data_IF_419968687607
#
_entry.id   IF_419968687607
#
_cell.length_a   1.000
_cell.length_b   1.000
_cell.length_c   1.000
_cell.angle_alpha   90.00
_cell.angle_beta   90.00
_cell.angle_gamma   90.00
#
_symmetry.space_group_name_H-M   'P 1'
#
loop_
_entity.id
_entity.type
_entity.pdbx_description
1 polymer ?
#
# COMPACT_ATOMS: atom_id res chain seq x y z
N UNK A 1 -4.85 10.68 -16.03
CA UNK A 1 -6.62 10.94 -15.86
C UNK A 1 -6.89 9.66 -16.49
N UNK A 2 -6.60 9.54 -17.45
CA UNK A 2 -7.41 8.52 -18.53
C UNK A 2 -7.27 7.24 -18.31
N UNK A 3 -6.37 6.36 -17.34
CA UNK A 3 -6.15 5.24 -17.24
C UNK A 3 -6.45 5.01 -15.63
N UNK A 4 -6.42 6.17 -14.86
CA UNK A 4 -7.18 6.42 -13.97
C UNK A 4 -8.83 6.54 -13.72
N UNK A 5 -9.54 6.53 -14.67
CA UNK A 5 -10.89 6.54 -14.73
C UNK A 5 -11.71 7.68 -13.55
N UNK A 6 -10.95 8.71 -13.50
CA UNK A 6 -11.58 9.46 -12.73
C UNK A 6 -11.15 9.29 -11.01
N UNK A 7 -10.46 8.13 -10.59
CA UNK A 7 -9.98 8.01 -9.58
C UNK A 7 -9.32 8.74 -8.91
N UNK A 8 -8.27 9.66 -9.57
CA UNK A 8 -7.15 10.31 -9.42
C UNK A 8 -7.74 12.29 -8.81
N UNK A 9 -7.09 12.51 -8.08
CA UNK A 9 -7.48 13.90 -7.88
C UNK A 9 -6.44 14.87 -8.74
N UNK A 10 -6.78 15.60 -9.69
CA UNK A 10 -6.05 16.64 -10.19
C UNK A 10 -4.59 17.30 -9.99
N UNK A 11 -5.22 17.34 -8.38
CA UNK A 11 -4.45 18.75 -7.33
C UNK A 11 -2.91 17.51 -7.05
N UNK A 12 -3.40 16.39 -6.87
CA UNK A 12 -1.86 15.25 -6.49
C UNK A 12 -1.72 14.90 -7.72
N UNK A 13 -2.03 14.84 -8.79
CA UNK A 13 -1.40 14.45 -10.13
C UNK A 13 -0.58 15.34 -11.02
N UNK A 14 -1.03 16.98 -10.74
CA UNK A 14 -0.62 18.12 -10.66
C UNK A 14 1.26 18.15 -10.30
N UNK A 15 0.67 17.90 -8.83
CA UNK A 15 2.34 18.42 -7.81
C UNK A 15 3.26 17.25 -8.03
N UNK A 16 2.86 15.76 -8.32
CA UNK A 16 3.61 14.86 -8.74
C UNK A 16 4.28 14.97 -10.09
N UNK A 17 3.51 16.03 -11.31
CA UNK A 17 4.57 16.25 -12.77
C UNK A 17 4.91 17.31 -12.39
N UNK A 18 4.76 18.02 -11.51
CA UNK A 18 5.45 19.73 -11.70
C UNK A 18 6.72 19.73 -10.28
N UNK A 19 6.98 18.60 -9.65
CA UNK A 19 7.71 18.53 -8.40
C UNK A 19 8.79 17.13 -8.52
N UNK A 20 7.89 16.21 -9.55
CA UNK A 20 9.00 15.20 -8.93
C UNK A 20 10.54 15.28 -9.65
N UNK A 21 10.72 16.31 -10.81
CA UNK A 21 12.23 16.25 -11.24
C UNK A 21 12.98 17.21 -10.41
N UNK A 22 12.39 17.96 -9.51
CA UNK A 22 13.08 18.66 -8.65
C UNK A 22 13.62 17.94 -7.09
N UNK A 23 12.45 16.76 -7.19
CA UNK A 23 12.56 15.89 -5.75
C UNK A 23 14.36 14.59 -6.59
N UNK A 24 13.86 14.09 -7.38
CA UNK A 24 15.01 13.63 -8.26
C UNK A 24 16.27 14.30 -8.10
N UNK A 25 16.93 15.76 -8.06
CA UNK A 25 17.69 16.28 -8.41
C UNK A 25 18.24 16.31 -6.64
N UNK A 26 17.22 16.84 -6.27
CA UNK A 26 17.57 16.97 -4.14
C UNK A 26 18.17 15.23 -3.82
N UNK A 27 17.42 14.23 -4.22
CA UNK A 27 17.95 12.82 -4.15
C UNK A 27 19.46 12.64 -4.55
N UNK A 28 19.34 13.00 -5.69
CA UNK A 28 21.44 12.68 -6.10
C UNK A 28 21.98 14.03 -5.53
N UNK A 29 21.80 15.01 -5.32
CA UNK A 29 22.69 15.81 -4.20
C UNK A 29 22.94 15.25 -2.74
N UNK A 30 22.05 14.41 -2.38
CA UNK A 30 21.96 13.70 -1.39
C UNK A 30 22.64 12.87 -1.07
N UNK A 31 23.27 12.54 -2.23
CA UNK A 31 23.77 10.71 -2.68
C UNK A 31 23.02 9.74 -2.48
N UNK A 32 21.74 9.70 -3.03
CA UNK A 32 21.04 8.70 -2.49
C UNK A 32 21.22 7.72 -3.90
N UNK A 33 21.69 8.09 -4.92
CA UNK A 33 22.40 7.11 -5.98
C UNK A 33 23.47 6.41 -5.90
N UNK A 34 24.56 6.95 -5.02
CA UNK A 34 25.75 6.59 -4.57
C UNK A 34 25.64 5.31 -4.07
N UNK A 35 25.09 4.63 -3.68
CA UNK A 35 24.98 3.19 -3.14
C UNK A 35 23.51 2.34 -3.28
N UNK A 36 24.24 1.28 -3.84
CA UNK A 36 23.11 0.27 -4.31
C UNK A 36 21.96 -0.26 -2.83
N UNK A 37 22.86 -0.27 -1.91
CA UNK A 37 22.36 -0.02 -0.64
C UNK A 37 21.15 0.67 -0.07
N UNK A 38 20.20 0.45 -0.44
CA UNK A 38 19.63 1.85 0.40
C UNK A 38 19.44 2.44 2.13
N UNK A 39 19.84 1.57 2.47
CA UNK A 39 20.22 1.81 4.18
C UNK A 39 20.85 2.55 4.17
N UNK A 40 21.70 2.58 3.46
CA UNK A 40 23.03 3.29 3.49
C UNK A 40 22.72 5.31 2.98
N UNK A 41 22.30 4.77 1.62
CA UNK A 41 21.54 6.37 0.57
C UNK A 41 20.68 7.00 1.50
N UNK A 42 20.28 6.01 2.20
CA UNK A 42 19.14 7.13 2.94
C UNK A 42 19.64 7.31 4.44
N UNK A 43 20.63 6.86 4.81
CA UNK A 43 21.06 6.86 6.54
C UNK A 43 22.42 8.38 6.31
N UNK A 44 22.85 8.50 5.25
CA UNK A 44 23.77 9.17 4.87
C UNK A 44 23.16 11.32 5.25
N UNK A 45 22.02 11.52 4.00
CA UNK A 45 21.37 12.45 4.13
C UNK A 45 20.78 12.96 5.74
N UNK A 46 20.26 11.82 6.29
CA UNK A 46 19.91 11.78 8.14
C UNK A 46 20.88 12.30 8.87
N UNK A 47 21.95 11.41 8.94
CA UNK A 47 23.18 11.67 9.64
C UNK A 47 23.82 13.03 9.66
N UNK A 48 23.86 13.62 8.42
CA UNK A 48 24.61 14.80 7.86
C UNK A 48 23.64 15.81 8.61
N UNK A 49 22.14 15.75 8.52
CA UNK A 49 21.24 17.01 9.30
C UNK A 49 20.47 16.61 10.49
N UNK A 50 22.13 15.43 11.10
CA UNK A 50 21.42 15.31 12.74
C UNK A 50 19.57 14.82 13.07
N UNK A 51 19.39 14.27 11.71
CA UNK A 51 18.00 13.70 12.49
C UNK A 51 18.16 12.20 13.34
N UNK A 52 17.67 11.82 14.81
CA UNK A 52 17.66 10.61 14.82
C UNK A 52 17.00 9.78 14.13
N UNK A 53 17.55 8.59 13.78
CA UNK A 53 17.05 7.37 13.81
C UNK A 53 16.61 6.30 14.82
N UNK A 54 15.26 5.97 15.08
CA UNK A 54 15.02 4.76 16.26
C UNK A 54 14.99 3.66 15.44
N UNK A 55 15.91 2.77 14.99
CA UNK A 55 15.79 1.59 14.76
C UNK A 55 14.82 0.35 16.10
N UNK A 56 14.57 -0.64 15.60
CA UNK A 56 14.29 -2.04 16.04
C UNK A 56 12.84 -1.86 16.63
N UNK A 57 11.94 -0.71 16.65
CA UNK A 57 11.11 -0.40 17.07
C UNK A 57 10.11 -0.42 16.32
N UNK A 58 8.63 -1.24 16.77
CA UNK A 58 7.50 -1.61 16.08
C UNK A 58 6.43 -0.39 16.72
N UNK A 59 6.16 0.48 15.86
CA UNK A 59 4.86 1.18 16.24
C UNK A 59 3.62 0.45 15.83
N UNK A 60 2.69 0.69 17.38
CA UNK A 60 1.28 -0.16 17.34
C UNK A 60 0.13 1.02 17.38
N UNK A 61 0.56 2.32 17.87
CA UNK A 61 -0.21 2.97 18.66
C UNK A 61 -0.39 4.30 17.89
N UNK A 62 -1.25 5.04 17.46
CA UNK A 62 -1.30 6.95 17.42
C UNK A 62 -1.72 7.53 18.89
N UNK A 63 -1.20 8.40 18.86
CA UNK A 63 -1.54 9.09 20.27
C UNK A 63 -2.72 10.41 19.90
N UNK A 64 -3.98 10.35 20.42
CA UNK A 64 -4.80 11.31 19.70
C UNK A 64 -5.66 12.17 21.45
N UNK A 65 -5.32 13.31 21.05
CA UNK A 65 -6.32 14.27 22.15
C UNK A 65 -7.16 15.44 21.95
N UNK A 66 -8.81 14.99 21.42
CA UNK A 66 -9.16 16.33 21.24
C UNK A 66 -9.28 16.47 19.80
N UNK A 67 -8.81 15.32 19.14
CA UNK A 67 -8.93 15.44 17.27
C UNK A 67 -7.98 15.77 16.88
N UNK A 68 -6.84 16.05 17.93
CA UNK A 68 -5.41 16.36 17.58
C UNK A 68 -4.33 15.11 17.45
N UNK A 69 -3.55 14.78 16.89
CA UNK A 69 -2.48 13.96 17.15
C UNK A 69 -1.13 14.66 18.43
N UNK A 70 -0.97 13.53 18.95
CA UNK A 70 -0.16 14.41 20.54
C UNK A 70 0.99 13.20 20.37
N UNK A 71 1.21 12.29 19.81
CA UNK A 71 2.32 11.17 19.80
C UNK A 71 2.06 10.20 19.41
N UNK A 72 3.19 9.16 19.33
CA UNK A 72 3.01 7.77 19.07
C UNK A 72 3.53 6.20 20.13
N UNK A 73 3.15 5.47 20.27
CA UNK A 73 3.75 4.72 20.82
C UNK A 73 4.10 3.41 20.09
N UNK A 74 5.11 2.71 20.67
CA UNK A 74 5.63 1.11 20.23
C UNK A 74 6.08 0.13 21.07
N UNK A 75 6.83 -0.43 21.16
CA UNK A 75 7.64 -1.46 21.15
C UNK A 75 8.96 -2.15 20.93
N UNK A 76 10.10 -1.92 21.78
CA UNK A 76 11.01 -2.63 21.29
C UNK A 76 11.28 -3.87 20.63
N UNK A 77 11.70 -4.34 19.80
CA UNK A 77 11.68 -5.68 19.00
C UNK A 77 13.07 -6.70 19.46
N UNK A 78 13.52 -6.14 20.70
CA UNK A 78 14.59 -6.93 21.19
C UNK A 78 14.47 -7.02 22.55
N UNK A 79 13.51 -6.29 22.71
CA UNK A 79 13.37 -6.20 24.41
C UNK A 79 11.71 -5.90 24.92
N UNK A 80 11.57 -6.34 26.46
CA UNK A 80 10.24 -5.86 26.71
C UNK A 80 10.34 -4.36 27.10
N UNK A 81 10.13 -3.58 26.63
CA UNK A 81 9.91 -2.45 26.49
C UNK A 81 9.18 -1.69 25.35
N UNK A 82 8.42 -0.35 26.34
CA UNK A 82 7.51 -0.13 25.39
C UNK A 82 8.11 1.81 25.81
N UNK A 83 7.69 1.84 24.29
CA UNK A 83 8.35 3.60 23.74
C UNK A 83 7.25 4.41 23.70
N UNK A 84 7.36 5.39 24.59
CA UNK A 84 6.12 6.68 24.00
C UNK A 84 7.04 7.55 23.38
N UNK A 85 6.44 8.07 22.50
CA UNK A 85 6.71 9.32 21.49
C UNK A 85 5.86 10.60 21.81
N UNK A 86 6.49 11.64 22.61
CA UNK A 86 5.77 12.77 22.60
C UNK A 86 5.63 13.47 21.15
N UNK A 87 4.92 13.91 20.61
CA UNK A 87 5.16 14.64 19.69
C UNK A 87 3.88 15.74 19.24
N UNK A 88 4.17 17.03 18.38
CA UNK A 88 3.55 18.08 18.19
C UNK A 88 2.77 17.63 16.56
N UNK A 89 3.36 17.16 15.66
CA UNK A 89 3.01 16.27 14.09
C UNK A 89 3.43 14.89 14.09
N UNK A 90 2.50 14.33 13.21
CA UNK A 90 3.21 13.17 12.95
C UNK A 90 2.93 12.55 11.58
N UNK A 91 4.19 12.41 11.29
CA UNK A 91 3.81 11.71 9.30
C UNK A 91 3.98 10.35 9.17
N UNK A 92 3.10 9.43 8.91
CA UNK A 92 2.97 8.51 8.61
C UNK A 92 3.87 8.30 7.08
N UNK A 93 4.84 7.51 7.11
CA UNK A 93 5.82 6.82 5.73
C UNK A 93 5.56 5.39 5.97
N UNK A 94 4.73 5.21 6.09
CA UNK A 94 4.35 3.10 6.94
C UNK A 94 3.93 2.27 5.31
N UNK A 95 3.87 2.78 3.94
CA UNK A 95 3.21 2.22 3.08
C UNK A 95 2.34 1.71 3.02
N UNK A 96 1.22 0.67 2.29
CA UNK A 96 0.27 -0.02 2.58
C UNK A 96 0.31 -0.79 2.85
N UNK A 97 0.07 -2.61 2.67
CA UNK A 97 0.32 -3.48 3.15
C UNK A 97 -0.27 -4.89 2.31
N UNK A 98 -0.39 -5.66 2.27
CA UNK A 98 -0.71 -7.14 1.99
C UNK A 98 -1.24 -8.07 3.55
N UNK A 99 -0.86 -9.04 3.18
CA UNK A 99 -1.55 -10.29 3.78
C UNK A 99 -0.33 -11.40 4.02
N UNK A 100 0.66 -11.05 4.18
CA UNK A 100 2.22 -11.95 4.07
C UNK A 100 2.18 -12.51 2.80
N UNK A 101 2.05 -12.74 1.10
CA UNK A 101 1.67 -13.60 0.53
C UNK A 101 3.52 -13.72 0.41
N UNK A 102 3.62 -15.04 0.27
CA UNK A 102 4.55 -15.56 0.07
C UNK A 102 5.21 -15.06 -1.00
N UNK A 103 7.19 -15.28 -0.77
CA UNK A 103 7.63 -14.76 -2.15
C UNK A 103 7.69 -12.87 -2.46
N UNK A 104 6.68 -12.47 -2.28
CA UNK A 104 6.58 -10.81 -2.19
C UNK A 104 7.15 -9.82 -1.80
N UNK A 105 8.30 -8.92 -2.15
CA UNK A 105 8.97 -8.27 -1.40
C UNK A 105 8.28 -7.22 -0.33
N UNK A 106 7.37 -7.25 -0.21
CA UNK A 106 6.19 -6.32 1.06
C UNK A 106 5.40 -7.16 1.85
N UNK A 107 6.20 -8.40 1.95
CA UNK A 107 5.28 -8.99 2.87
C UNK A 107 5.23 -9.10 4.37
N UNK A 108 6.78 -8.24 4.38
CA UNK A 108 6.50 -7.32 6.12
C UNK A 108 5.78 -6.24 5.81
N UNK A 109 4.82 -5.36 5.17
CA UNK A 109 4.08 -4.48 5.19
C UNK A 109 2.53 -5.20 5.61
N UNK A 110 2.07 -4.82 7.42
CA UNK A 110 0.50 -4.93 7.12
C UNK A 110 -0.51 -3.75 7.79
N UNK A 111 -0.36 -2.93 6.81
CA UNK A 111 -1.95 -2.41 7.03
C UNK A 111 -0.94 -1.21 8.20
N UNK A 112 0.27 -1.48 9.28
CA UNK A 112 0.09 -0.79 10.93
C UNK A 112 -0.37 0.57 10.01
N UNK A 113 0.32 1.61 9.94
CA UNK A 113 -0.13 3.06 9.72
C UNK A 113 -1.63 3.49 9.88
N UNK A 114 -2.25 2.92 8.36
CA UNK A 114 -3.59 3.37 8.26
C UNK A 114 -4.30 2.32 9.43
N UNK A 115 -3.99 1.35 9.77
CA UNK A 115 -4.95 0.87 10.77
C UNK A 115 -4.70 1.92 12.34
N UNK A 116 -3.63 2.09 12.35
CA UNK A 116 -3.39 2.85 13.66
C UNK A 116 -4.12 3.88 13.46
N UNK A 117 -4.27 4.99 12.52
CA UNK A 117 -5.17 6.32 12.07
C UNK A 117 -6.17 5.74 12.71
N UNK A 118 -7.08 4.68 11.93
CA UNK A 118 -8.06 4.17 11.52
C UNK A 118 -9.11 4.20 13.53
N UNK A 119 -7.87 3.76 13.70
CA UNK A 119 -8.10 3.35 15.25
C UNK A 119 -8.25 4.44 16.62
N UNK A 120 -7.65 5.58 15.90
CA UNK A 120 -7.99 6.79 16.50
C UNK A 120 -8.82 7.98 16.13
N UNK A 121 -9.93 7.37 14.71
CA UNK A 121 -10.66 8.14 14.08
C UNK A 121 -10.63 8.49 12.81
N UNK A 122 -9.20 8.72 12.24
CA UNK A 122 -8.58 8.94 10.67
C UNK A 122 -9.73 8.41 9.91
N UNK A 123 -10.18 9.03 8.54
CA UNK A 123 -10.55 8.00 7.69
C UNK A 123 -9.71 7.49 6.54
N UNK A 124 -10.14 6.64 6.38
CA UNK A 124 -9.09 6.15 5.27
C UNK A 124 -9.99 5.43 4.11
N UNK A 125 -9.20 4.99 2.97
CA UNK A 125 -9.81 4.97 1.66
C UNK A 125 -9.27 4.27 0.80
N UNK A 126 -9.91 3.85 -0.35
CA UNK A 126 -9.21 2.41 -1.54
C UNK A 126 -9.17 1.03 -1.07
N UNK A 127 -9.69 1.03 0.38
CA UNK A 127 -9.51 -0.53 0.58
C UNK A 127 -9.74 -1.48 -0.62
N UNK A 128 -10.99 -1.23 -1.46
CA UNK A 128 -11.61 -1.93 -2.79
C UNK A 128 -10.94 -2.22 -3.73
N UNK A 129 -9.67 -1.10 -3.59
CA UNK A 129 -8.98 -1.46 -5.01
C UNK A 129 -7.82 -2.67 -4.56
N UNK A 130 -7.54 -3.42 -5.59
CA UNK A 130 -6.11 -4.16 -5.26
C UNK A 130 -4.75 -3.98 -6.22
N UNK A 131 -4.03 -3.76 -5.72
CA UNK A 131 -2.53 -4.08 -6.90
C UNK A 131 -2.25 -5.52 -6.74
N UNK A 132 -2.74 -5.90 -8.14
CA UNK A 132 -2.46 -7.59 -8.33
C UNK A 132 -0.78 -7.21 -9.29
N UNK A 133 0.24 -8.32 -9.45
CA UNK A 133 1.30 -8.82 -9.72
C UNK A 133 1.17 -10.35 -10.26
N UNK A 134 0.95 -10.50 -11.56
CA UNK A 134 1.29 -11.39 -11.99
C UNK A 134 2.42 -12.07 -11.40
N UNK A 135 2.55 -13.57 -11.01
CA UNK A 135 3.56 -14.18 -10.51
C UNK A 135 4.08 -15.05 -11.45
N UNK A 136 5.97 -15.07 -11.86
CA UNK A 136 5.96 -15.84 -12.40
C UNK A 136 5.84 -17.52 -12.61
N UNK A 137 5.83 -18.50 -13.85
CA UNK A 137 6.21 -20.06 -14.24
C UNK A 137 7.05 -20.75 -13.25
N UNK A 138 8.10 -20.17 -12.92
CA UNK A 138 9.42 -20.61 -12.10
C UNK A 138 8.65 -20.79 -10.79
N UNK A 139 8.33 -19.63 -10.32
CA UNK A 139 8.04 -18.90 -9.03
C UNK A 139 6.66 -18.27 -8.99
N UNK A 140 5.85 -18.83 -8.97
CA UNK A 140 4.37 -18.51 -8.62
C UNK A 140 4.22 -16.92 -7.63
N UNK A 141 4.64 -17.68 -6.51
CA UNK A 141 4.75 -17.10 -5.31
C UNK A 141 5.96 -15.59 -5.57
N UNK A 142 6.49 -15.23 -6.88
CA UNK A 142 7.36 -14.06 -6.99
C UNK A 142 6.50 -13.43 -7.91
N UNK A 143 6.01 -12.04 -7.23
CA UNK A 143 5.47 -11.14 -8.53
C UNK A 143 5.63 -10.02 -9.12
N UNK A 144 7.24 -9.68 -9.13
CA UNK A 144 7.80 -9.21 -9.77
C UNK A 144 8.47 -9.48 -11.37
N UNK A 145 8.40 -10.91 -10.99
CA UNK A 145 9.22 -11.46 -12.01
C UNK A 145 9.24 -10.94 -13.46
N UNK A 146 7.95 -10.35 -13.69
CA UNK A 146 7.54 -10.05 -15.56
C UNK A 146 6.83 -8.64 -15.18
N UNK A 147 7.50 -8.13 -14.63
CA UNK A 147 6.98 -6.61 -14.62
C UNK A 147 7.42 -5.24 -15.37
N UNK A 148 8.02 -5.87 -16.39
CA UNK A 148 8.54 -4.64 -17.35
C UNK A 148 8.00 -5.03 -18.61
N UNK A 149 6.96 -4.77 -18.79
CA UNK A 149 5.75 -4.78 -20.20
C UNK A 149 6.19 -6.09 -20.80
N UNK A 150 6.43 -7.43 -20.41
CA UNK A 150 7.55 -8.72 -20.62
C UNK A 150 5.53 -9.35 -22.00
N UNK A 151 4.62 -8.69 -21.63
CA UNK A 151 3.54 -9.84 -22.08
C UNK A 151 3.52 -9.10 -23.45
N UNK A 152 3.78 -10.02 -24.49
CA UNK A 152 3.74 -10.10 -26.09
C UNK A 152 2.20 -10.04 -26.10
N UNK A 153 1.60 -10.95 -25.71
CA UNK A 153 0.04 -10.83 -26.30
C UNK A 153 -0.65 -10.44 -24.77
N UNK A 154 -1.66 -9.55 -25.88
CA UNK A 154 -2.99 -9.29 -24.98
C UNK A 154 -3.31 -10.21 -24.02
N UNK A 155 -3.82 -10.32 -22.99
CA UNK A 155 -4.45 -11.54 -21.93
C UNK A 155 -5.67 -11.64 -23.01
N UNK A 156 -6.19 -13.02 -23.28
CA UNK A 156 -7.05 -13.73 -24.05
C UNK A 156 -8.51 -13.12 -22.95
N UNK A 157 -8.61 -12.44 -22.88
CA UNK A 157 -9.41 -11.48 -22.38
C UNK A 157 -10.60 -10.68 -23.10
N UNK A 158 -11.59 -10.46 -22.84
CA UNK A 158 -12.98 -9.52 -23.77
C UNK A 158 -12.82 -8.12 -22.88
N UNK A 159 -12.47 -8.03 -21.95
CA UNK A 159 -12.10 -6.75 -21.31
C UNK A 159 -10.46 -5.91 -20.95
N UNK A 160 -9.69 -6.59 -21.75
CA UNK A 160 -8.44 -6.03 -21.77
C UNK A 160 -8.49 -4.59 -22.42
N UNK A 161 -8.65 -3.48 -21.33
CA UNK A 161 -8.24 -2.31 -22.13
C UNK A 161 -8.43 -1.49 -20.96
N UNK A 162 -8.37 -0.24 -20.87
CA UNK A 162 -7.80 0.68 -19.91
C UNK A 162 -8.37 0.79 -18.26
N UNK A 163 -9.55 -0.27 -18.69
CA UNK A 163 -10.50 -0.16 -17.56
C UNK A 163 -10.21 -0.90 -16.30
N UNK A 164 -9.53 -1.94 -16.91
CA UNK A 164 -9.13 -3.00 -15.89
C UNK A 164 -7.21 -2.91 -15.65
N UNK A 165 -6.74 -3.42 -14.40
CA UNK A 165 -5.52 -3.82 -14.53
C UNK A 165 -5.33 -4.90 -14.76
N UNK A 166 -3.80 -4.82 -15.27
CA UNK A 166 -3.25 -6.48 -15.95
C UNK A 166 -3.58 -7.63 -15.06
N UNK A 167 -3.41 -7.51 -14.05
CA UNK A 167 -3.58 -8.81 -12.87
C UNK A 167 -4.55 -8.68 -12.69
N UNK A 168 -5.85 -7.63 -12.56
CA UNK A 168 -7.75 -8.33 -12.79
C UNK A 168 -7.51 -9.33 -14.27
N UNK A 169 -7.27 -9.15 -15.17
CA UNK A 169 -7.68 -9.46 -16.02
C UNK A 169 -6.71 -10.67 -16.69
N UNK A 170 -5.50 -11.29 -15.76
CA UNK A 170 -5.13 -12.76 -16.16
C UNK A 170 -5.85 -13.24 -15.27
N UNK A 171 -6.15 -13.15 -13.55
CA UNK A 171 -6.95 -13.53 -12.71
C UNK A 171 -8.51 -14.19 -13.35
N UNK A 172 -8.95 -12.96 -14.43
CA UNK A 172 -10.52 -13.18 -14.86
C UNK A 172 -10.16 -14.45 -15.64
N UNK A 173 -9.02 -14.71 -16.63
CA UNK A 173 -9.00 -15.70 -17.75
C UNK A 173 -8.75 -16.89 -16.79
N UNK A 174 -7.59 -16.81 -15.61
CA UNK A 174 -7.82 -18.04 -14.40
C UNK A 174 -8.71 -18.57 -14.60
N UNK A 175 -9.70 -17.79 -14.15
CA UNK A 175 -10.82 -18.08 -13.27
C UNK A 175 -12.02 -18.45 -14.70
N UNK A 176 -11.38 -18.26 -15.63
CA UNK A 176 -12.85 -18.76 -16.86
C UNK A 176 -12.55 -20.09 -16.69
N UNK A 177 -10.96 -20.36 -17.02
CA UNK A 177 -10.31 -21.85 -17.59
C UNK A 177 -10.24 -22.53 -16.48
N UNK A 178 -10.45 -22.22 -15.58
CA UNK A 178 -10.20 -23.22 -13.92
C UNK A 178 -9.10 -23.27 -13.71
N UNK A 179 -8.41 -22.45 -13.77
CA UNK A 179 -6.76 -22.72 -13.46
C UNK A 179 -5.72 -21.74 -13.56
N UNK A 180 -4.58 -21.56 -13.65
CA UNK A 180 -3.61 -20.61 -13.85
C UNK A 180 -3.45 -20.95 -14.94
N UNK A 181 -3.19 -19.45 -15.82
CA UNK A 181 -3.06 -19.22 -17.03
C UNK A 181 -1.68 -18.65 -17.78
N UNK A 182 -1.08 -19.51 -18.10
CA UNK A 182 0.60 -19.07 -18.51
C UNK A 182 0.62 -18.16 -20.08
N UNK A 183 0.96 -16.90 -19.60
CA UNK A 183 1.54 -16.07 -20.75
C UNK A 183 2.93 -16.45 -21.53
N UNK A 184 2.72 -16.71 -22.54
CA UNK A 184 4.70 -17.06 -23.13
C UNK A 184 5.15 -15.72 -23.06
N UNK A 185 6.65 -16.27 -22.81
CA UNK A 185 7.77 -15.55 -22.93
C UNK A 185 7.65 -14.19 -23.99
N UNK A 186 7.92 -12.82 -24.01
CA UNK A 186 8.03 -11.49 -25.19
C UNK A 186 9.08 -12.53 -26.48
N UNK A 187 8.08 -12.96 -27.46
CA UNK A 187 8.77 -13.98 -28.49
C UNK A 187 8.97 -12.88 -29.80
N UNK A 188 8.49 -11.59 -30.18
CA UNK A 188 8.52 -10.50 -30.35
C UNK A 188 8.05 -9.36 -29.79
N UNK A 189 8.47 -8.49 -29.88
CA UNK A 189 8.34 -7.05 -30.20
C UNK A 189 7.42 -6.03 -30.13
N UNK A 190 5.86 -6.35 -29.94
CA UNK A 190 4.65 -6.00 -30.34
C UNK A 190 3.71 -5.01 -29.78
N UNK A 191 3.96 -5.67 -27.91
CA UNK A 191 2.85 -4.66 -26.95
C UNK A 191 3.58 -4.81 -25.64
N UNK A 192 3.63 -3.38 -25.45
CA UNK A 192 3.78 -2.79 -24.10
C UNK A 192 2.56 -2.84 -23.14
N UNK A 193 1.45 -3.43 -22.75
CA UNK A 193 0.23 -3.67 -22.32
C UNK A 193 0.79 -3.17 -21.07
N UNK A 194 1.49 -3.73 -20.59
CA UNK A 194 1.86 -4.53 -19.06
C UNK A 194 2.23 -2.61 -18.22
N UNK A 195 3.01 -1.61 -19.27
CA UNK A 195 3.70 -0.42 -18.86
C UNK A 195 2.40 0.92 -18.98
N UNK A 196 1.24 0.78 -19.04
CA UNK A 196 -0.31 1.43 -18.89
C UNK A 196 -0.46 3.05 -19.71
N UNK A 197 0.38 2.56 -20.85
CA UNK A 197 0.35 3.35 -22.01
C UNK A 197 0.39 2.48 -23.36
N UNK A 198 -0.48 3.52 -24.28
CA UNK A 198 -0.75 3.13 -25.91
C UNK A 198 0.56 3.43 -26.22
N UNK A 199 1.69 2.86 -25.86
CA UNK A 199 3.09 2.82 -26.56
C UNK A 199 3.20 2.11 -27.95
N UNK A 200 3.00 2.19 -29.10
CA UNK A 200 3.24 1.81 -29.92
C UNK A 200 4.91 1.15 -30.15
N UNK A 201 5.24 -0.11 -30.05
CA UNK A 201 6.59 -0.19 -30.29
C UNK A 201 7.78 0.54 -31.24
N UNK A 202 7.06 1.37 -31.84
CA UNK A 202 8.23 2.39 -32.65
C UNK A 202 8.70 3.44 -31.52
N UNK A 203 7.62 3.84 -31.16
CA UNK A 203 7.85 5.01 -29.44
C UNK A 203 8.78 4.23 -28.28
N UNK A 204 8.26 2.93 -28.07
CA UNK A 204 9.22 2.26 -27.16
C UNK A 204 10.69 2.72 -27.67
N UNK A 205 11.01 1.72 -28.87
CA UNK A 205 12.23 2.29 -29.52
C UNK A 205 12.93 3.50 -29.34
N UNK A 206 11.90 4.32 -29.52
CA UNK A 206 12.75 5.90 -29.45
C UNK A 206 12.54 6.44 -27.80
N UNK A 207 11.84 5.87 -26.92
CA UNK A 207 11.93 5.80 -25.75
C UNK A 207 12.90 4.77 -25.09
N UNK A 208 13.47 4.59 -25.41
CA UNK A 208 14.14 3.02 -25.27
C UNK A 208 14.88 3.40 -23.81
N UNK A 209 15.80 2.67 -22.91
CA UNK A 209 16.59 2.92 -21.74
C UNK A 209 17.24 4.06 -21.90
N UNK A 210 17.26 5.20 -21.23
CA UNK A 210 18.23 6.26 -21.41
C UNK A 210 19.24 5.86 -21.25
N UNK A 211 19.89 5.87 -23.66
CA UNK A 211 21.13 5.57 -23.46
C UNK A 211 22.06 6.79 -22.36
N UNK A 212 23.39 5.33 -21.72
CA UNK A 212 24.23 5.80 -20.90
C UNK A 212 24.96 7.23 -21.32
N UNK A 213 24.53 8.33 -20.68
CA UNK A 213 25.14 9.45 -20.83
C UNK A 213 26.86 9.34 -20.79
N UNK A 214 27.60 9.63 -21.51
CA UNK A 214 28.86 9.34 -21.27
C UNK A 214 29.37 9.69 -19.86
N UNK A 215 28.98 11.14 -19.31
CA UNK A 215 29.25 10.76 -17.76
C UNK A 215 28.93 9.70 -16.84
N UNK A 216 28.04 8.44 -17.17
CA UNK A 216 28.07 7.38 -16.41
C UNK A 216 29.38 6.81 -15.94
N UNK A 217 30.16 6.81 -17.02
CA UNK A 217 31.57 5.82 -16.73
C UNK A 217 32.27 6.80 -15.92
N UNK A 218 32.02 8.09 -15.66
CA UNK A 218 32.70 8.74 -14.53
C UNK A 218 32.53 8.27 -13.12
N UNK A 219 31.24 8.06 -12.79
CA UNK A 219 30.64 7.69 -11.86
C UNK A 219 30.56 6.44 -11.51
N UNK A 220 31.78 5.69 -11.62
CA UNK A 220 32.22 4.38 -10.86
C UNK A 220 31.45 2.91 -10.84
N UNK A 221 30.32 3.05 -12.00
CA UNK A 221 29.21 1.87 -11.83
C UNK A 221 30.36 0.65 -12.27
N UNK A 222 30.44 -0.36 -11.98
CA UNK A 222 30.77 -1.54 -13.05
C UNK A 222 30.48 -1.63 -14.09
N UNK A 223 31.35 -1.97 -15.12
CA UNK A 223 30.55 -2.52 -16.12
C UNK A 223 29.39 -3.66 -16.20
N UNK A 224 28.71 -3.33 -16.68
CA UNK A 224 27.49 -4.57 -16.75
C UNK A 224 28.51 -5.50 -18.06
N UNK A 225 28.33 -6.69 -17.88
CA UNK A 225 29.07 -7.38 -18.70
C UNK A 225 27.64 -7.91 -19.52
N UNK A 226 28.04 -7.35 -20.90
CA UNK A 226 26.90 -7.85 -21.98
C UNK A 226 26.47 -8.55 -22.49
N UNK A 227 26.88 -10.01 -21.98
CA UNK A 227 26.35 -11.51 -22.11
C UNK A 227 25.76 -12.29 -21.15
N UNK A 228 24.96 -11.31 -20.20
CA UNK A 228 24.50 -11.57 -19.00
C UNK A 228 23.41 -10.74 -19.08
N UNK A 229 22.30 -10.96 -19.95
CA UNK A 229 20.61 -10.23 -20.08
C UNK A 229 19.81 -9.95 -19.24
N UNK A 230 20.19 -10.55 -17.83
CA UNK A 230 19.28 -10.56 -16.78
C UNK A 230 20.30 -10.08 -15.79
N UNK A 231 19.56 -8.75 -15.04
CA UNK A 231 20.04 -8.17 -13.56
C UNK A 231 19.86 -9.43 -12.71
N UNK A 232 20.75 -9.23 -12.20
CA UNK A 232 20.77 -10.25 -10.55
C UNK A 232 19.00 -10.26 -9.65
N UNK A 233 17.74 -10.82 -10.27
CA UNK A 233 16.61 -11.11 -9.78
C UNK A 233 15.77 -11.05 -10.70
N UNK A 234 15.60 -11.45 -11.85
CA UNK A 234 15.25 -11.43 -13.18
C UNK A 234 14.70 -13.21 -13.29
N UNK A 235 13.55 -13.48 -12.96
CA UNK A 235 13.11 -14.82 -12.90
C UNK A 235 12.77 -14.90 -14.32
N UNK A 236 13.53 -15.80 -15.08
CA UNK A 236 13.44 -16.38 -16.46
C UNK A 236 12.17 -17.39 -16.46
N UNK A 237 10.70 -16.97 -17.41
CA UNK A 237 9.59 -17.58 -17.28
C UNK A 237 8.35 -16.76 -17.50
N UNK A 238 7.55 -17.56 -18.23
CA UNK A 238 5.87 -16.81 -18.22
C UNK A 238 5.32 -16.37 -17.96
N UNK A 239 4.86 -15.26 -17.43
CA UNK A 239 3.93 -14.38 -16.55
C UNK A 239 2.90 -15.98 -16.38
N UNK A 240 2.45 -16.07 -14.71
CA UNK A 240 1.65 -16.79 -14.74
C UNK A 240 -0.17 -15.91 -14.23
N UNK A 241 -1.03 -16.19 -14.48
CA UNK A 241 -2.41 -15.82 -13.33
C UNK A 241 -2.81 -16.78 -12.92
N UNK A 242 -3.82 -16.14 -11.94
CA UNK A 242 -4.42 -17.17 -10.83
C UNK A 242 -3.75 -17.82 -9.75
N UNK A 243 -2.67 -17.20 -9.32
CA UNK A 243 -1.49 -18.14 -8.54
C UNK A 243 -1.72 -17.04 -7.26
N UNK A 244 -1.45 -17.44 -5.99
CA UNK A 244 -1.27 -16.44 -4.95
C UNK A 244 -0.44 -15.53 -4.85
N UNK A 245 0.76 -15.52 -5.83
CA UNK A 245 1.50 -14.31 -5.79
C UNK A 245 0.51 -12.76 -6.08
N UNK A 246 1.38 -11.55 -6.01
CA UNK A 246 0.64 -10.60 -6.46
C UNK A 246 -0.59 -10.15 -5.38
N UNK A 247 -0.71 -10.50 -4.05
CA UNK A 247 -1.79 -10.35 -2.79
C UNK A 247 -1.45 -9.06 -1.91
N UNK A 248 -0.78 -8.02 -2.45
CA UNK A 248 0.10 -6.89 -1.97
C UNK A 248 -0.71 -5.90 -2.20
N UNK A 249 -2.00 -5.36 -1.36
CA UNK A 249 -2.72 -4.45 -1.54
C UNK A 249 -1.77 -2.92 -1.46
N UNK A 250 -1.37 -2.76 -2.26
CA UNK A 250 -0.02 -1.20 -2.29
C UNK A 250 -0.61 -0.36 -3.43
N UNK A 251 -0.58 0.95 -2.43
CA UNK A 251 -0.61 2.21 -3.63
C UNK A 251 -2.12 2.18 -3.70
N UNK A 252 -3.25 1.70 -3.47
CA UNK A 252 -4.80 2.19 -3.41
C UNK A 252 -5.36 2.85 -2.04
N UNK A 253 -4.67 2.31 -1.02
CA UNK A 253 -5.23 2.35 0.01
C UNK A 253 -4.27 3.58 0.72
N UNK A 254 -4.75 4.38 2.04
CA UNK A 254 -4.29 4.81 2.49
C UNK A 254 -5.25 6.10 3.59
N UNK A 255 -4.72 6.98 4.17
CA UNK A 255 -5.43 8.30 4.54
C UNK A 255 -6.26 8.94 3.78
N UNK A 256 -7.22 9.52 4.24
CA UNK A 256 -8.05 10.11 3.58
C UNK A 256 -7.39 11.39 3.27
N UNK A 257 -6.43 12.28 2.81
CA UNK A 257 -6.25 14.14 2.79
C UNK A 257 -7.36 14.99 2.55
N UNK A 258 -7.51 15.52 3.48
CA UNK A 258 -7.85 16.99 3.79
C UNK A 258 -7.83 18.30 2.87
N UNK A 259 -7.03 18.20 2.48
CA UNK A 259 -6.12 19.24 1.87
C UNK A 259 -4.92 18.66 0.95
N UNK A 260 -4.41 19.33 -0.02
CA UNK A 260 -2.98 19.57 -0.75
C UNK A 260 -1.55 19.07 -0.25
N UNK A 261 -1.58 19.38 1.16
CA UNK A 261 -0.33 19.50 2.12
C UNK A 261 -0.61 17.81 2.58
N UNK A 262 -1.04 16.81 1.98
CA UNK A 262 -1.29 15.69 2.78
C UNK A 262 -1.37 15.41 4.61
N UNK A 263 -2.59 15.90 4.74
CA UNK A 263 -3.17 16.63 6.14
C UNK A 263 -4.04 15.32 6.25
N UNK A 264 -4.04 14.58 6.82
CA UNK A 264 -5.15 13.34 7.13
C UNK A 264 -6.29 14.36 7.91
N UNK A 265 -7.78 13.57 8.18
CA UNK A 265 -8.73 14.31 9.08
C UNK A 265 -8.24 14.60 10.70
N UNK A 266 -7.46 14.06 10.69
CA UNK A 266 -6.94 14.12 12.29
C UNK A 266 -5.75 15.36 12.41
N UNK A 267 -5.90 16.44 13.13
CA UNK A 267 -5.26 17.45 13.04
C UNK A 267 -4.01 17.00 13.31
N UNK A 268 -2.67 17.55 12.97
CA UNK A 268 -1.35 17.43 12.45
C UNK A 268 -0.60 16.16 12.15
N UNK A 269 -2.04 15.37 12.05
CA UNK A 269 -1.67 13.89 10.98
C UNK A 269 -1.21 13.85 10.12
N UNK A 270 -0.16 13.74 9.13
CA UNK A 270 -0.20 13.75 7.89
C UNK A 270 0.35 12.35 7.25
N UNK A 271 0.01 11.75 6.07
CA UNK A 271 0.92 10.93 5.62
C UNK A 271 1.34 10.91 4.44
N UNK A 272 2.44 10.39 3.95
CA UNK A 272 2.97 10.22 2.43
C UNK A 272 3.25 9.12 1.75
N UNK A 273 3.70 8.95 0.66
CA UNK A 273 3.69 7.62 -0.41
C UNK A 273 2.44 6.84 -0.28
N UNK A 274 2.31 5.73 0.11
CA UNK A 274 1.19 4.60 -0.30
C UNK A 274 0.97 4.53 1.48
N UNK A 275 1.24 5.68 2.53
CA UNK A 275 0.46 5.53 3.80
C UNK A 275 -0.89 6.78 3.26
N UNK A 276 -0.43 7.78 1.97
CA UNK A 276 -1.66 8.72 1.96
C UNK A 276 -2.70 7.57 0.59
N UNK A 277 -3.92 7.86 0.66
CA UNK A 277 -4.79 6.81 -0.16
C UNK A 277 -4.09 7.86 -1.84
N UNK A 278 -4.44 6.66 -2.63
CA UNK A 278 -3.94 6.70 -4.07
C UNK A 278 -4.54 8.02 -5.18
N UNK A 279 -4.61 8.88 -4.64
CA UNK A 279 -5.36 10.40 -5.04
C UNK A 279 -4.43 10.74 -6.14
N UNK A 280 -3.04 10.42 -5.98
CA UNK A 280 -2.01 10.87 -6.84
C UNK A 280 -2.35 10.13 -8.24
N UNK A 281 -2.33 9.12 -8.65
CA UNK A 281 -2.50 8.11 -9.46
C UNK A 281 -3.96 7.42 -9.92
N UNK A 282 -4.59 7.21 -8.69
CA UNK A 282 -6.00 6.72 -8.96
C UNK A 282 -5.88 4.96 -8.73
N UNK A 283 -6.67 4.56 -8.48
CA UNK A 283 -7.37 2.73 -8.23
C UNK A 283 -6.90 2.62 -9.16
N UNK A 284 -6.05 2.59 -9.99
CA UNK A 284 -5.18 1.42 -10.62
C UNK A 284 -3.60 1.96 -10.81
N UNK A 285 -2.34 0.90 -11.01
CA UNK A 285 -1.16 1.07 -11.09
C UNK A 285 -0.80 0.77 -12.49
N UNK A 286 -0.32 2.48 -13.26
CA UNK A 286 -0.14 2.24 -14.47
C UNK A 286 1.22 2.83 -14.95
N UNK A 287 2.44 3.14 -13.73
CA UNK A 287 3.07 3.73 -13.90
C UNK A 287 4.28 2.86 -12.75
N UNK A 288 5.13 2.87 -13.41
CA UNK A 288 6.64 2.40 -12.85
C UNK A 288 7.78 3.13 -12.43
N UNK A 289 8.15 3.46 -11.15
CA UNK A 289 8.79 4.54 -10.53
C UNK A 289 7.59 5.47 -10.41
N UNK A 290 6.25 5.72 -10.02
CA UNK A 290 5.54 6.71 -9.52
C UNK A 290 5.53 6.37 -8.21
N UNK A 291 5.50 5.59 -7.58
CA UNK A 291 5.44 5.07 -6.12
C UNK A 291 6.95 5.98 -5.39
N UNK A 292 7.73 5.57 -6.23
CA UNK A 292 9.22 6.06 -5.68
C UNK A 292 8.89 7.71 -5.89
N UNK A 293 8.80 8.64 -6.98
CA UNK A 293 8.58 9.72 -6.89
C UNK A 293 7.68 10.37 -6.64
N UNK A 294 6.52 9.76 -6.02
CA UNK A 294 5.72 10.27 -5.52
C UNK A 294 5.61 10.53 -3.78
N UNK A 295 6.39 9.08 -3.24
CA UNK A 295 6.66 8.98 -1.53
C UNK A 295 7.67 10.40 -1.84
N UNK A 296 8.78 10.84 -2.50
CA UNK A 296 9.84 11.92 -2.49
C UNK A 296 8.62 13.13 -2.69
N UNK A 297 7.86 13.40 -3.46
CA UNK A 297 6.83 14.43 -3.51
C UNK A 297 6.21 14.65 -1.95
N UNK A 298 5.45 13.78 -1.87
CA UNK A 298 4.37 14.19 -0.64
C UNK A 298 5.37 14.22 0.41
N UNK A 299 6.18 13.26 0.68
CA UNK A 299 7.23 13.31 1.65
C UNK A 299 7.77 14.76 1.86
N UNK A 300 8.06 15.40 1.05
CA UNK A 300 8.92 17.16 0.99
C UNK A 300 6.89 17.95 1.42
N UNK A 301 6.77 17.51 1.00
CA UNK A 301 5.33 18.24 1.15
C UNK A 301 4.74 18.60 2.54
N UNK A 302 4.43 16.84 2.75
CA UNK A 302 3.43 16.77 4.41
C UNK A 302 4.64 17.00 5.31
N UNK A 303 6.20 16.69 5.37
CA UNK A 303 7.18 17.18 5.85
C UNK A 303 7.46 18.82 6.43
N UNK A 304 6.98 19.58 5.12
CA UNK A 304 7.56 20.97 5.16
C UNK A 304 5.62 21.32 6.00
N UNK A 305 4.68 21.00 5.78
CA UNK A 305 3.35 21.06 6.25
C UNK A 305 3.52 21.04 7.49
N UNK A 306 4.18 19.62 8.05
CA UNK A 306 4.05 19.11 9.67
C UNK A 306 5.05 19.88 10.26
N UNK A 307 6.00 20.37 9.77
CA UNK A 307 7.19 21.04 10.37
C UNK A 307 6.57 22.99 11.00
N UNK A 308 5.71 23.26 9.95
CA UNK A 308 5.35 24.87 9.89
C UNK A 308 3.77 24.15 10.66
N UNK A 309 3.12 23.50 10.99
CA UNK A 309 2.39 23.37 11.94
C UNK A 309 2.89 23.27 13.41
N UNK A 310 4.23 22.46 13.35
CA UNK A 310 4.45 21.98 14.79
C UNK A 310 5.19 23.45 15.44
N UNK A 311 5.38 24.38 14.39
CA UNK A 311 5.69 25.77 15.35
C UNK A 311 4.56 26.65 15.69
N UNK A 312 3.45 26.43 15.47
CA UNK A 312 2.38 27.02 15.76
C UNK A 312 1.47 26.47 17.04
N UNK A 313 2.08 25.37 17.15
CA UNK A 313 1.81 24.57 18.54
C UNK A 313 2.72 24.22 19.55
N UNK A 314 1.95 24.00 20.89
CA UNK A 314 2.85 23.25 22.46
C UNK A 314 2.66 22.27 21.82
N UNK A 315 3.91 21.66 22.81
CA UNK A 315 3.93 20.04 22.62
C UNK A 315 3.34 20.15 24.04
N UNK A 316 1.72 19.24 23.77
CA UNK A 316 1.31 18.30 24.71
C UNK A 316 1.61 16.96 25.77
N UNK A 317 1.15 17.29 27.04
CA UNK A 317 1.65 15.90 27.53
C UNK A 317 0.74 14.64 27.68
N UNK A 318 1.69 14.18 27.83
CA UNK A 318 0.30 12.52 27.83
C UNK A 318 -0.06 11.94 29.50
N UNK A 319 -1.25 12.03 29.56
CA UNK A 319 -1.41 11.40 30.72
C UNK A 319 -1.04 10.20 31.85
N UNK A 320 -0.43 10.19 32.67
CA UNK A 320 -0.13 9.26 33.05
C UNK A 320 -0.81 7.77 33.10
N UNK A 321 -1.74 7.95 32.99
CA UNK A 321 -3.51 7.02 32.88
C UNK A 321 -3.16 6.85 31.61
N UNK A 322 -3.34 7.35 30.35
CA UNK A 322 -3.08 6.54 28.78
C UNK A 322 -1.88 6.32 29.08
N UNK A 323 -0.49 6.51 29.50
CA UNK A 323 0.25 5.54 29.04
C UNK A 323 0.34 4.61 29.58
N UNK A 324 -0.30 4.05 30.75
CA UNK A 324 -0.40 2.59 31.53
C UNK A 324 -1.21 1.91 30.41
N UNK A 325 -2.76 2.67 29.93
CA UNK A 325 -3.53 1.60 29.37
C UNK A 325 -3.05 1.14 27.72
N UNK A 326 -2.11 2.34 27.34
CA UNK A 326 -1.54 1.68 26.25
C UNK A 326 -0.31 0.72 26.46
N UNK A 327 0.61 0.84 27.20
CA UNK A 327 1.07 -0.24 27.32
C UNK A 327 0.45 -1.20 28.23
N UNK A 328 -0.70 -1.71 28.48
CA UNK A 328 -1.59 -2.40 28.95
C UNK A 328 -1.80 -3.23 27.62
N UNK A 329 -2.03 -2.91 26.88
CA UNK A 329 -2.87 -2.76 25.48
C UNK A 329 -1.85 -3.58 24.89
N UNK A 330 -0.86 -3.33 24.09
CA UNK A 330 0.90 -3.76 23.86
C UNK A 330 0.88 -4.77 24.28
N UNK A 331 1.03 -4.74 25.61
CA UNK A 331 1.93 -6.45 26.54
C UNK A 331 0.59 -6.85 26.22
N UNK A 332 -0.49 -7.02 26.00
CA UNK A 332 -1.81 -7.91 26.43
C UNK A 332 -1.30 -8.91 25.90
N UNK A 333 -0.80 -9.92 24.22
CA UNK A 333 -0.48 -10.71 24.19
C UNK A 333 1.11 -12.28 24.73
N UNK A 334 1.51 -10.98 25.02
CA UNK A 334 2.58 -11.52 26.18
C UNK A 334 1.90 -12.31 27.44
N UNK A 335 1.06 -11.62 28.04
CA UNK A 335 0.18 -12.01 29.68
C UNK A 335 -0.67 -12.94 29.71
N UNK A 336 -1.13 -13.16 28.30
CA UNK A 336 -2.30 -14.24 28.29
C UNK A 336 -1.60 -15.77 28.37
N UNK A 337 -1.91 -16.73 29.47
CA UNK A 337 -1.97 -17.92 29.52
C UNK A 337 -2.49 -18.67 28.69
N UNK A 338 -3.30 -18.48 27.76
CA UNK A 338 -3.74 -19.35 26.52
C UNK A 338 -4.30 -18.56 25.69
N UNK A 339 -4.44 -18.52 24.44
CA UNK A 339 -5.12 -18.32 23.14
C UNK A 339 -4.57 -19.16 21.99
N UNK A 340 -4.53 -17.92 20.96
CA UNK A 340 -4.22 -18.17 19.83
C UNK A 340 -2.71 -17.68 19.24
N UNK A 341 -2.34 -18.79 18.75
CA UNK A 341 -0.99 -18.21 18.06
C UNK A 341 -1.13 -17.35 16.68
N UNK A 342 -0.74 -15.98 16.63
CA UNK A 342 -0.88 -15.21 15.60
C UNK A 342 -0.45 -15.91 14.21
N UNK A 343 0.69 -17.53 14.39
CA UNK A 343 1.06 -17.61 13.07
C UNK A 343 -0.43 -17.93 12.26
N UNK A 344 -0.99 -19.19 12.95
CA UNK A 344 -1.61 -20.06 12.84
C UNK A 344 -2.83 -19.13 12.35
N UNK A 345 -3.46 -17.94 12.86
CA UNK A 345 -4.83 -17.29 12.64
C UNK A 345 -4.15 -16.51 11.71
N UNK A 346 -3.24 -15.94 11.08
CA UNK A 346 -2.61 -15.50 10.14
C UNK A 346 -2.64 -16.08 8.87
N UNK A 347 -2.59 -17.76 8.92
CA UNK A 347 -2.78 -18.73 7.82
C UNK A 347 -4.17 -18.63 7.78
N UNK A 348 -4.68 -19.09 8.90
CA UNK A 348 -6.41 -19.02 8.24
C UNK A 348 -7.13 -17.86 7.44
N UNK A 349 -6.50 -16.39 8.09
CA UNK A 349 -6.39 -14.87 7.34
C UNK A 349 -6.25 -15.15 6.16
N UNK A 350 -4.96 -15.86 5.47
CA UNK A 350 -4.64 -15.99 3.86
C UNK A 350 -5.62 -17.08 3.39
N UNK A 351 -6.02 -18.16 4.08
CA UNK A 351 -6.70 -18.61 3.51
C UNK A 351 -8.59 -18.36 2.97
N UNK A 352 -8.33 -17.66 3.88
CA UNK A 352 -9.67 -16.70 3.65
C UNK A 352 -9.62 -15.58 2.12
N UNK A 353 -8.02 -14.82 2.65
CA UNK A 353 -8.43 -13.41 1.54
C UNK A 353 -7.42 -14.01 0.38
N UNK A 354 -6.66 -15.21 0.28
CA UNK A 354 -5.55 -15.05 -1.32
C UNK A 354 -6.09 -15.94 -2.25
N UNK A 355 -7.24 -16.58 -2.33
CA UNK A 355 -8.05 -17.06 -3.26
C UNK A 355 -8.27 -16.02 -4.07
N UNK A 356 -8.21 -16.07 -5.71
CA UNK A 356 -8.33 -14.91 -6.62
C UNK A 356 -9.84 -14.31 -7.22
N UNK A 357 -10.76 -14.98 -6.01
CA UNK A 357 -12.40 -14.74 -6.34
C UNK A 357 -12.54 -14.29 -5.35
N UNK A 358 -11.72 -13.89 -4.25
CA UNK A 358 -11.82 -13.18 -3.21
C UNK A 358 -11.31 -11.27 -3.67
N UNK A 359 -9.88 -12.00 -3.58
CA UNK A 359 -9.52 -9.99 -3.72
C UNK A 359 -9.52 -9.50 -5.57
N UNK A 360 -9.34 -10.28 -5.99
CA UNK A 360 -9.37 -9.50 -7.99
C UNK A 360 -11.00 -9.93 -8.60
N UNK A 361 -11.27 -11.07 -9.12
CA UNK A 361 -12.75 -11.62 -9.69
C UNK A 361 -13.50 -11.92 -8.08
N UNK A 362 -14.22 -10.65 -7.83
CA UNK A 362 -14.96 -10.57 -6.97
C UNK A 362 -16.22 -10.57 -7.30
N UNK A 363 -17.56 -11.59 -6.55
CA UNK A 363 -18.39 -11.99 -6.50
C UNK A 363 -18.83 -11.26 -5.44
N UNK A 364 -20.59 -11.07 -5.13
CA UNK A 364 -21.69 -10.88 -3.78
C UNK A 364 -21.24 -11.95 -2.53
N UNK A 365 -21.60 -13.56 -3.15
CA UNK A 365 -21.62 -14.51 -2.30
C UNK A 365 -20.17 -14.83 -1.87
N UNK A 366 -19.30 -14.75 -2.40
CA UNK A 366 -18.11 -15.22 -2.17
C UNK A 366 -17.02 -14.20 -1.29
N UNK A 367 -17.59 -12.98 -1.37
CA UNK A 367 -17.05 -11.66 -0.84
C UNK A 367 -18.03 -11.77 0.79
N UNK A 368 -19.00 -11.89 0.94
CA UNK A 368 -20.44 -12.10 2.04
C UNK A 368 -19.59 -13.29 2.54
N UNK A 369 -19.41 -14.61 1.96
CA UNK A 369 -18.56 -15.51 2.98
C UNK A 369 -17.39 -15.33 3.42
N UNK A 370 -16.28 -14.54 2.74
CA UNK A 370 -14.95 -14.25 3.21
C UNK A 370 -15.40 -13.46 4.38
N UNK A 371 -16.18 -12.02 4.31
CA UNK A 371 -16.69 -11.24 5.52
C UNK A 371 -17.20 -12.32 6.62
N UNK A 372 -18.02 -13.15 6.49
CA UNK A 372 -18.25 -14.03 7.83
C UNK A 372 -17.84 -14.78 8.56
N UNK A 373 -16.17 -14.89 7.92
CA UNK A 373 -15.35 -15.81 8.27
C UNK A 373 -14.13 -14.70 8.72
N UNK A 374 -13.72 -13.59 8.33
CA UNK A 374 -13.65 -12.25 8.80
C UNK A 374 -13.69 -11.73 10.32
N UNK A 375 -15.07 -11.97 9.92
CA UNK A 375 -15.86 -11.11 11.34
C UNK A 375 -15.87 -12.62 12.61
N UNK A 376 -15.16 -13.59 12.00
CA UNK A 376 -15.26 -14.75 13.17
C UNK A 376 -13.38 -14.70 13.69
N UNK A 377 -12.79 -14.07 12.77
CA UNK A 377 -11.12 -14.47 13.67
C UNK A 377 -11.16 -13.11 14.20
N UNK A 378 -12.06 -12.21 13.55
CA UNK A 378 -12.24 -10.27 14.30
C UNK A 378 -12.37 -10.70 15.86
N UNK A 379 -14.10 -11.58 16.08
CA UNK A 379 -14.62 -11.28 17.48
C UNK A 379 -13.88 -12.66 18.18
N UNK A 380 -13.68 -13.83 17.78
CA UNK A 380 -13.48 -14.84 18.53
C UNK A 380 -11.64 -15.28 18.73
N UNK A 381 -10.89 -14.76 17.36
CA UNK A 381 -8.96 -15.12 17.87
C UNK A 381 -9.24 -14.26 17.99
N UNK A 382 -8.94 -12.87 17.54
CA UNK A 382 -8.12 -11.77 17.48
C UNK A 382 -8.23 -11.19 18.92
N UNK A 383 -9.21 -10.96 20.17
CA UNK A 383 -8.82 -10.87 21.17
C UNK A 383 -7.96 -11.97 22.28
N UNK A 384 -8.36 -12.76 21.31
CA UNK A 384 -7.22 -14.02 22.42
C UNK A 384 -5.90 -14.37 21.51
N UNK A 385 -5.33 -13.41 20.85
CA UNK A 385 -4.05 -13.72 20.46
C UNK A 385 -3.09 -13.77 21.43
N UNK A 386 -1.87 -14.59 21.86
CA UNK A 386 -1.20 -14.57 22.56
C UNK A 386 0.23 -14.09 21.93
N UNK A 387 1.05 -14.39 22.77
CA UNK A 387 2.34 -13.83 22.49
C UNK A 387 4.01 -14.67 23.35
N UNK A 388 4.39 -15.09 22.86
CA UNK A 388 5.79 -16.05 23.93
C UNK A 388 7.15 -15.23 24.33
N UNK A 389 7.35 -14.08 22.94
CA UNK A 389 8.25 -13.17 23.25
C UNK A 389 8.17 -12.30 22.21
N UNK A 390 8.95 -11.21 22.07
CA UNK A 390 9.05 -10.03 21.26
C UNK A 390 8.06 -10.07 19.59
N UNK A 391 9.29 -11.25 18.98
CA UNK A 391 8.78 -11.87 17.87
C UNK A 391 7.48 -11.57 17.42
N UNK A 392 6.87 -12.89 18.35
CA UNK A 392 5.02 -13.13 18.92
C UNK A 392 4.68 -12.25 18.65
N UNK A 393 5.21 -11.28 19.53
CA UNK A 393 4.31 -9.94 20.33
C UNK A 393 4.23 -8.73 19.11
N UNK A 394 5.04 -9.21 18.29
CA UNK A 394 5.26 -8.21 16.70
C UNK A 394 3.93 -9.02 15.79
N UNK A 395 4.38 -10.41 15.65
CA UNK A 395 3.36 -11.20 14.87
C UNK A 395 1.47 -10.99 15.25
N UNK A 396 1.51 -10.47 16.51
CA UNK A 396 0.58 -10.12 17.35
C UNK A 396 -0.58 -9.35 16.82
N UNK A 397 0.70 -8.50 16.34
CA UNK A 397 0.13 -6.79 16.31
C UNK A 397 -0.79 -6.92 14.85
N UNK A 398 0.63 -7.55 14.11
CA UNK A 398 0.46 -7.19 12.08
C UNK A 398 -0.94 -7.99 12.04
N UNK A 399 -0.97 -9.59 12.50
CA UNK A 399 -2.24 -10.39 12.52
C UNK A 399 -3.16 -9.22 12.84
N UNK A 400 -3.42 -8.70 13.60
CA UNK A 400 -4.75 -7.93 14.13
C UNK A 400 -4.74 -6.92 12.92
N UNK A 401 -4.16 -5.93 12.99
CA UNK A 401 -4.08 -5.29 11.58
C UNK A 401 -4.68 -5.42 10.28
N UNK A 402 -3.92 -6.91 10.06
CA UNK A 402 -4.12 -7.45 9.09
C UNK A 402 -6.04 -7.83 8.61
N UNK A 403 -6.21 -8.54 10.17
CA UNK A 403 -7.80 -8.88 9.94
C UNK A 403 -9.01 -7.53 9.88
N UNK A 404 -8.05 -6.49 10.49
CA UNK A 404 -8.95 -5.25 10.71
C UNK A 404 -9.07 -4.69 8.85
N UNK A 405 -8.18 -4.70 8.05
CA UNK A 405 -7.87 -4.33 7.21
C UNK A 405 -8.80 -5.71 6.30
N UNK A 406 -8.31 -6.72 6.12
CA UNK A 406 -9.53 -7.42 5.55
C UNK A 406 -10.99 -6.95 5.68
N UNK A 407 -11.46 -6.66 6.56
CA UNK A 407 -12.64 -6.41 7.31
C UNK A 407 -12.96 -5.43 6.21
N UNK A 408 -12.22 -4.20 6.29
CA UNK A 408 -12.67 -3.10 5.49
C UNK A 408 -12.50 -3.45 3.57
N UNK A 409 -11.65 -4.08 3.38
CA UNK A 409 -11.26 -4.82 1.85
C UNK A 409 -12.50 -5.02 1.58
N UNK A 410 -13.63 -6.23 2.58
CA UNK A 410 -14.58 -6.71 2.24
C UNK A 410 -15.55 -6.01 1.74
N UNK A 411 -16.04 -4.83 3.60
CA UNK A 411 -16.81 -4.09 3.10
C UNK A 411 -16.77 -3.27 2.02
N UNK A 412 -15.71 -3.34 1.56
CA UNK A 412 -15.55 -1.52 0.83
C UNK A 412 -16.16 -2.58 -0.91
N UNK A 413 -15.43 -3.31 -1.04
CA UNK A 413 -16.01 -4.28 -2.37
C UNK A 413 -17.05 -4.70 -2.20
N UNK A 414 -17.95 -5.32 -1.53
CA UNK A 414 -19.64 -5.15 -1.08
C UNK A 414 -20.24 -4.24 -1.13
N UNK A 415 -19.64 -2.66 -1.28
CA UNK A 415 -20.43 -1.66 -1.03
C UNK A 415 -20.34 -1.27 -2.41
N UNK A 416 -19.07 -1.05 -3.06
CA UNK A 416 -18.72 -0.65 -4.47
C UNK A 416 -19.71 -1.72 -5.87
N UNK A 417 -20.30 -1.36 -6.51
CA UNK A 417 -21.47 -1.97 -7.29
C UNK A 417 -21.41 -1.72 -9.03
N UNK A 418 -20.12 -1.84 -9.23
CA UNK A 418 -19.04 -1.60 -10.29
C UNK A 418 -18.32 -2.22 -10.32
N UNK A 419 -17.97 -2.22 -11.64
CA UNK A 419 -16.10 -2.67 -12.31
C UNK A 419 -15.37 -1.33 -12.65
N UNK A 420 -14.40 -1.21 -12.17
CA UNK A 420 -13.20 0.17 -12.44
C UNK A 420 -11.65 -0.21 -11.92
N UNK A 421 -11.04 0.16 -12.67
CA UNK A 421 -9.69 0.27 -12.10
C UNK A 421 -9.42 -1.68 -11.84
N UNK A 422 -9.02 -1.65 -10.67
CA UNK A 422 -8.34 -2.81 -9.78
C UNK A 422 -9.46 -3.61 -9.09
N UNK A 423 -11.02 -3.06 -9.34
CA UNK A 423 -12.25 -3.58 -8.77
C UNK A 423 -12.70 -4.33 -9.71
N UNK A 424 -12.88 -5.49 -9.84
CA UNK A 424 -13.52 -6.12 -10.67
C UNK A 424 -14.57 -7.19 -9.80
N UNK A 425 -16.11 -7.08 -10.61
CA UNK A 425 -17.25 -7.78 -9.53
C UNK A 425 -17.64 -8.19 -10.47
N UNK A 426 -18.00 -9.67 -10.78
CA UNK A 426 -18.58 -10.55 -11.78
C UNK A 426 -20.01 -10.27 -11.82
N UNK A 427 -20.70 -9.82 -10.73
CA UNK A 427 -22.18 -9.77 -10.57
C UNK A 427 -22.36 -7.92 -10.94
N UNK A 428 -21.36 -7.41 -10.95
CA UNK A 428 -21.14 -5.83 -11.72
C UNK A 428 -20.19 -5.90 -12.80
N UNK A 429 -19.87 -6.10 -13.90
CA UNK A 429 -19.19 -5.99 -14.45
C UNK A 429 -19.00 -4.61 -15.19
N UNK A 430 -19.75 -3.95 -15.47
CA UNK A 430 -19.66 -2.48 -16.27
C UNK A 430 -19.13 -1.30 -15.17
N UNK A 431 -18.76 -0.10 -15.87
CA UNK A 431 -18.56 0.97 -14.61
C UNK A 431 -19.79 1.03 -14.77
N UNK A 432 -20.10 1.85 -13.50
CA UNK A 432 -21.55 2.77 -13.02
C UNK A 432 -21.18 4.49 -13.22
N UNK A 433 -21.01 5.00 -13.89
CA UNK A 433 -20.66 6.46 -13.99
C UNK A 433 -21.91 7.35 -13.27
N UNK A 434 -22.77 7.03 -13.17
CA UNK A 434 -23.92 7.57 -12.12
C UNK A 434 -23.81 7.72 -10.96
N UNK A 435 -23.69 6.70 -10.28
CA UNK A 435 -23.79 5.85 -9.39
C UNK A 435 -22.41 5.81 -8.71
N UNK A 436 -21.07 5.71 -9.20
CA UNK A 436 -20.01 5.90 -8.48
C UNK A 436 -18.66 6.19 -9.14
N UNK A 437 -18.85 7.61 -9.36
CA UNK A 437 -17.45 8.59 -9.07
C UNK A 437 -17.17 9.21 -7.86
N UNK A 438 -17.38 8.36 -7.11
CA UNK A 438 -16.87 8.33 -5.57
C UNK A 438 -15.99 7.31 -5.11
N UNK A 439 -14.87 7.77 -3.93
CA UNK A 439 -14.03 6.86 -3.48
C UNK A 439 -15.31 6.69 -2.27
N UNK A 440 -14.51 5.38 -1.88
CA UNK A 440 -15.16 4.97 -0.54
C UNK A 440 -14.06 5.38 0.41
N UNK A 441 -14.67 5.97 1.62
CA UNK A 441 -13.81 6.30 2.68
C UNK A 441 -14.73 5.97 4.05
N UNK A 442 -13.76 4.94 4.62
CA UNK A 442 -14.14 4.08 5.88
C UNK A 442 -13.65 4.83 7.41
N UNK A 443 -14.28 4.96 8.26
CA UNK A 443 -14.01 5.49 9.71
C UNK A 443 -14.64 4.80 10.86
N UNK A 444 -14.47 4.84 11.89
CA UNK A 444 -15.21 4.78 13.10
C UNK A 444 -16.10 5.57 13.41
N UNK A 445 -17.22 5.49 14.17
CA UNK A 445 -18.24 6.19 14.79
C UNK A 445 -18.10 6.27 16.09
N UNK A 446 -19.06 7.11 16.68
CA UNK A 446 -18.88 7.18 18.26
C UNK A 446 -19.00 6.37 18.92
N UNK A 447 -19.78 5.25 18.48
CA UNK A 447 -19.55 3.65 19.29
C UNK A 447 -18.24 3.07 18.83
N UNK A 448 -17.76 3.15 17.88
CA UNK A 448 -16.26 2.08 17.26
C UNK A 448 -16.99 2.13 16.56
N UNK A 449 -17.76 1.48 15.78
CA UNK A 449 -18.44 1.29 14.75
C UNK A 449 -18.00 1.06 13.18
N UNK A 450 -17.42 0.46 12.47
CA UNK A 450 -16.97 0.29 10.96
C UNK A 450 -18.41 1.47 10.29
N UNK A 451 -17.82 2.28 9.48
CA UNK A 451 -18.67 3.14 8.73
C UNK A 451 -18.11 3.43 7.42
N UNK A 452 -18.79 3.32 6.62
CA UNK A 452 -18.59 3.73 5.42
C UNK A 452 -19.40 4.61 4.51
N UNK A 453 -18.43 5.74 3.60
CA UNK A 453 -19.59 6.91 3.10
C UNK A 453 -18.64 6.93 1.18
N UNK A 454 -19.48 7.74 0.58
CA UNK A 454 -19.18 7.82 -0.59
C UNK A 454 -18.57 9.56 -0.83
N UNK A 455 -17.18 9.55 -1.06
CA UNK A 455 -16.63 10.76 -1.56
C UNK A 455 -16.84 10.99 -2.98
N UNK A 456 -17.20 12.06 -3.66
CA UNK A 456 -17.13 12.55 -4.88
C UNK A 456 -15.59 12.81 -5.35
N UNK A 457 -15.13 12.25 -6.72
CA UNK A 457 -14.04 11.94 -7.15
C UNK A 457 -13.82 13.71 -7.56
N UNK A 458 -12.46 14.49 -7.41
CA UNK A 458 -11.80 15.03 -7.57
C UNK A 458 -12.84 16.51 -6.44
N UNK A 459 -12.88 15.84 -5.25
CA UNK A 459 -13.35 17.01 -4.24
C UNK A 459 -12.58 16.42 -2.72
N UNK A 460 -12.00 17.39 -1.58
CA UNK A 460 -12.03 16.68 -0.79
C UNK A 460 -12.60 16.49 0.30
N UNK A 461 -12.30 15.82 1.32
CA UNK A 461 -13.76 15.67 2.32
C UNK A 461 -13.10 17.10 3.01
N UNK A 462 -14.72 18.00 2.99
CA UNK A 462 -14.61 19.44 3.37
C UNK A 462 -14.90 18.55 5.14
N UNK A 463 -13.96 18.99 6.00
CA UNK A 463 -14.49 18.88 7.35
C UNK A 463 -15.21 19.86 7.42
N UNK A 464 -16.74 19.53 7.98
CA UNK A 464 -17.57 21.16 8.56
C UNK A 464 -17.07 21.14 9.34
N UNK A 465 -15.93 22.20 9.76
CA UNK A 465 -16.05 22.48 11.05
C UNK A 465 -17.40 22.89 12.08
N UNK A 466 -17.89 22.61 13.01
CA UNK A 466 -18.90 23.03 13.42
C UNK A 466 -18.55 24.01 14.47
#
# INVERSE_FOLDING_TARGET
>A
SRSALGTNNPIFTRQLVENSYARVEELIQWGFFDSPLYNVSFSKPMNERNIPLIERVMITNLIEENGHIIGAAGFSVDEEKVIIFKAKTVVLCTGAGGFKPNGFPIADLTHDGTIMAYEIGAKVTGKEWNDGHPGSEKNAAASFDNWHGMFEKKPETTSVDIHHDLGVDLNYIAYVKGGPVQMGPPSDKSSNVAMGGPYTPEEFKRSGPPQRRENDKERGRPPRDEKEGSGPGMPQGAAVGGSSAGLAIHKSEGLVPINDKCESTIKGLYAAGDALGSYMSGGIYTQIGSSLAGSAVQGAIAGEAAANYSKEIELKDISTQKVEAIKAEILAPLKREAGFSPAWVTQTLQGIMIPNFVLYIKKESLLKGALAYIEELRDQNMPLLIASDMHELRLAHETKNMIISAQMKLEASLMRKESRCSHYRLDYPDIDEKNWQAWINIYKDENGNMQLEKQAFGTWPVLQRA
#
